data_IF_257363071567
#
_entry.id   IF_257363071567
#
_cell.length_a   1.000
_cell.length_b   1.000
_cell.length_c   1.000
_cell.angle_alpha   90.00
_cell.angle_beta   90.00
_cell.angle_gamma   90.00
#
_symmetry.space_group_name_H-M   'P 1'
#
loop_
_entity.id
_entity.type
_entity.pdbx_description
1 polymer ?
#
# COMPACT_ATOMS: atom_id res chain seq x y z
N UNK A 1 54.32 27.07 -33.58
CA UNK A 1 55.12 27.18 -32.39
C UNK A 1 54.41 28.41 -31.19
N UNK A 2 53.43 27.95 -30.62
CA UNK A 2 52.56 28.56 -29.31
C UNK A 2 53.17 27.84 -28.24
N UNK A 3 53.68 28.58 -27.04
CA UNK A 3 53.82 28.30 -25.52
C UNK A 3 52.60 28.35 -25.08
N UNK A 4 52.15 27.61 -23.96
CA UNK A 4 51.05 27.44 -22.98
C UNK A 4 51.76 27.05 -21.84
N UNK A 5 52.14 27.51 -20.53
CA UNK A 5 52.63 27.69 -19.55
C UNK A 5 51.73 27.02 -18.74
N UNK A 6 52.17 26.59 -17.53
CA UNK A 6 51.35 25.68 -16.74
C UNK A 6 50.55 26.21 -15.57
N UNK A 7 49.07 25.73 -15.95
CA UNK A 7 47.73 26.75 -14.86
C UNK A 7 47.70 25.40 -13.84
N UNK A 8 48.35 25.30 -12.88
CA UNK A 8 48.08 24.75 -11.59
C UNK A 8 46.63 24.99 -11.32
N UNK A 9 45.97 23.85 -11.20
CA UNK A 9 44.35 23.58 -10.96
C UNK A 9 44.00 22.77 -9.97
N UNK A 10 44.48 23.64 -8.57
CA UNK A 10 43.36 23.66 -7.14
C UNK A 10 42.45 22.03 -7.21
N UNK A 11 43.27 20.96 -6.72
CA UNK A 11 42.65 20.08 -6.21
C UNK A 11 41.78 20.53 -5.02
N UNK A 12 40.66 20.51 -5.23
CA UNK A 12 39.77 20.42 -4.26
C UNK A 12 39.48 19.65 -3.11
N UNK A 13 39.59 19.54 -1.88
CA UNK A 13 39.81 18.14 -1.35
C UNK A 13 38.13 17.12 -1.00
N UNK A 14 38.62 16.11 -1.76
CA UNK A 14 37.31 14.97 -1.22
C UNK A 14 36.73 14.84 -0.51
N UNK A 15 37.34 15.28 1.12
CA UNK A 15 37.07 15.34 2.20
C UNK A 15 35.75 16.15 2.71
N UNK A 16 35.48 17.14 1.89
CA UNK A 16 34.26 17.79 2.34
C UNK A 16 33.33 17.13 1.76
N UNK A 17 32.92 16.22 1.09
CA UNK A 17 31.79 15.92 0.31
C UNK A 17 31.51 14.25 1.20
N UNK A 18 32.25 13.95 2.02
CA UNK A 18 32.14 12.69 3.35
C UNK A 18 31.21 13.17 4.31
N UNK A 19 31.48 14.38 4.82
CA UNK A 19 30.78 15.07 6.04
C UNK A 19 29.35 15.36 5.62
N UNK A 20 29.20 16.03 4.88
CA UNK A 20 27.38 16.87 4.35
C UNK A 20 26.67 15.68 4.35
N UNK A 21 26.82 14.62 3.72
CA UNK A 21 26.19 13.04 3.48
C UNK A 21 25.24 12.88 4.98
N UNK A 22 26.32 12.59 5.50
CA UNK A 22 25.74 11.66 6.98
C UNK A 22 24.88 13.03 8.06
N UNK A 23 25.63 14.04 8.12
CA UNK A 23 24.96 15.11 8.84
C UNK A 23 23.31 15.67 8.03
N UNK A 24 23.08 14.95 6.60
CA UNK A 24 21.75 15.20 6.10
C UNK A 24 20.61 14.11 6.50
N UNK A 25 21.41 13.03 6.67
CA UNK A 25 20.58 12.15 7.04
C UNK A 25 19.95 11.84 8.33
N UNK A 26 21.31 12.77 9.15
CA UNK A 26 20.90 12.92 10.92
C UNK A 26 19.97 13.77 11.09
N UNK A 27 19.37 14.59 10.00
CA UNK A 27 18.30 16.16 10.08
C UNK A 27 16.96 15.74 9.85
N UNK A 28 17.05 14.43 8.96
CA UNK A 28 16.13 13.79 8.22
C UNK A 28 14.93 13.00 8.96
N UNK A 29 15.79 12.10 10.40
CA UNK A 29 15.44 11.24 11.22
C UNK A 29 14.17 12.00 12.05
N UNK A 30 13.30 12.68 12.21
CA UNK A 30 12.57 12.71 12.91
C UNK A 30 11.48 11.82 13.53
N UNK A 31 12.49 10.95 14.76
CA UNK A 31 12.04 10.06 15.81
C UNK A 31 10.77 10.82 16.30
N UNK A 32 9.60 9.94 15.82
CA UNK A 32 8.07 10.25 16.24
C UNK A 32 7.87 9.49 17.61
N UNK A 33 8.61 10.61 18.89
CA UNK A 33 8.34 9.78 20.09
C UNK A 33 6.95 9.16 20.79
N UNK A 34 7.45 7.63 21.10
CA UNK A 34 6.26 6.74 22.21
C UNK A 34 6.01 7.65 23.00
N UNK A 35 4.84 8.44 23.56
CA UNK A 35 4.58 8.48 24.92
C UNK A 35 4.00 7.75 25.46
N UNK A 36 4.37 7.22 26.61
CA UNK A 36 3.81 5.73 27.37
C UNK A 36 3.16 6.79 28.40
N UNK A 37 1.63 6.39 28.59
CA UNK A 37 0.78 6.98 29.41
C UNK A 37 -0.29 5.45 29.89
N UNK A 38 0.12 5.02 30.77
CA UNK A 38 -0.51 3.77 31.55
C UNK A 38 -2.09 4.21 31.17
N UNK A 39 -2.78 3.46 31.02
CA UNK A 39 -3.92 2.54 31.66
C UNK A 39 -5.31 2.29 30.90
N UNK A 40 -4.91 0.65 30.95
CA UNK A 40 -6.26 -0.30 31.08
C UNK A 40 -7.58 0.05 30.08
N UNK A 41 -7.68 -1.34 29.22
CA UNK A 41 -8.67 -1.84 29.05
C UNK A 41 -8.72 -1.71 26.91
N UNK A 42 -8.34 -2.84 26.36
CA UNK A 42 -8.83 -4.10 25.28
C UNK A 42 -9.50 -3.02 24.55
N UNK A 43 -9.17 -2.87 22.65
CA UNK A 43 -9.30 -3.64 21.96
C UNK A 43 -8.33 -2.91 20.43
N UNK A 44 -7.40 -4.16 20.35
CA UNK A 44 -6.64 -4.18 18.93
C UNK A 44 -7.38 -3.47 17.95
N UNK A 45 -7.92 -2.60 17.65
CA UNK A 45 -8.56 -2.26 16.55
C UNK A 45 -6.96 -2.78 14.98
N UNK A 46 -7.63 -3.43 13.88
CA UNK A 46 -6.56 -3.41 12.82
C UNK A 46 -6.97 -1.94 11.95
N UNK A 47 -5.21 -1.56 11.49
CA UNK A 47 -5.70 -0.19 11.16
C UNK A 47 -6.29 -0.78 9.57
N UNK A 48 -7.86 -0.15 9.42
CA UNK A 48 -8.57 -0.11 8.36
C UNK A 48 -7.91 1.07 7.26
N UNK A 49 -7.60 0.91 6.59
CA UNK A 49 -7.24 2.44 5.80
C UNK A 49 -8.48 2.70 4.70
N UNK A 50 -8.66 3.85 4.65
CA UNK A 50 -9.42 4.36 3.08
C UNK A 50 -8.42 4.88 2.22
N UNK A 51 -8.41 3.97 1.35
CA UNK A 51 -7.48 4.21 -0.09
C UNK A 51 -8.66 4.49 -1.18
N UNK A 52 -8.54 5.88 -1.81
CA UNK A 52 -9.72 6.60 -2.96
C UNK A 52 -11.08 5.83 -2.45
N UNK A 53 -11.26 6.02 -1.55
CA UNK A 53 -12.77 6.02 -1.37
C UNK A 53 -13.06 3.85 -0.92
N UNK A 54 -12.26 2.92 -1.24
CA UNK A 54 -12.36 1.80 -0.79
C UNK A 54 -11.69 1.37 0.40
N UNK A 55 -12.44 1.00 1.41
CA UNK A 55 -11.87 0.88 2.98
C UNK A 55 -11.39 -0.55 2.78
N UNK A 56 -9.96 -0.65 3.03
CA UNK A 56 -9.10 -1.69 3.09
C UNK A 56 -7.84 -1.84 4.44
N UNK A 57 -8.67 -3.15 4.89
CA UNK A 57 -8.15 -3.64 6.23
C UNK A 57 -7.25 -4.46 5.92
N UNK A 58 -5.75 -4.74 6.52
CA UNK A 58 -4.72 -5.40 6.22
C UNK A 58 -4.80 -6.27 7.36
N UNK A 59 -4.49 -7.47 7.37
CA UNK A 59 -4.70 -8.47 8.15
C UNK A 59 -5.20 -8.51 9.53
N UNK A 60 -6.94 -8.27 9.11
CA UNK A 60 -7.77 -8.64 9.98
C UNK A 60 -7.86 -9.60 10.93
N UNK A 61 -8.59 -9.33 12.10
CA UNK A 61 -8.65 -10.69 13.23
C UNK A 61 -9.22 -11.65 13.06
N UNK A 62 -8.88 -12.83 12.90
CA UNK A 62 -9.97 -14.22 12.82
C UNK A 62 -10.94 -14.06 13.31
N UNK A 63 -11.62 -13.93 14.65
CA UNK A 63 -12.54 -13.52 15.28
C UNK A 63 -14.13 -12.78 13.83
N UNK A 64 -13.26 -11.34 13.24
CA UNK A 64 -13.73 -11.01 12.53
C UNK A 64 -14.46 -11.88 10.94
N UNK A 65 -13.28 -12.29 10.68
CA UNK A 65 -13.27 -13.39 8.97
C UNK A 65 -14.45 -14.04 9.42
N UNK A 66 -14.66 -14.63 10.58
CA UNK A 66 -15.73 -16.01 11.48
C UNK A 66 -16.59 -15.58 11.37
N UNK A 67 -16.92 -14.27 11.52
CA UNK A 67 -18.15 -13.15 12.32
C UNK A 67 -18.66 -12.91 11.10
N UNK A 68 -17.74 -12.42 9.70
CA UNK A 68 -18.35 -12.31 8.23
C UNK A 68 -18.61 -13.79 7.67
N UNK A 69 -18.51 -14.03 8.37
CA UNK A 69 -18.20 -15.66 7.11
C UNK A 69 -17.77 -16.00 5.92
N UNK A 70 -16.34 -15.01 6.16
CA UNK A 70 -16.03 -15.06 4.97
C UNK A 70 -15.31 -17.06 3.92
N UNK A 71 -15.22 -17.67 4.93
CA UNK A 71 -15.06 -18.98 4.21
C UNK A 71 -16.64 -19.36 3.82
N UNK A 72 -17.55 -19.21 4.03
CA UNK A 72 -18.98 -19.05 3.18
C UNK A 72 -19.31 -18.15 2.16
N UNK A 73 -18.30 -17.11 1.65
CA UNK A 73 -18.64 -16.69 0.42
C UNK A 73 -18.43 -17.38 -1.21
N UNK A 74 -18.52 -17.07 -2.07
CA UNK A 74 -18.29 -17.51 -3.24
C UNK A 74 -16.86 -17.17 -3.21
N UNK A 75 -16.07 -18.11 -3.95
CA UNK A 75 -14.39 -18.03 -4.49
C UNK A 75 -14.69 -17.57 -5.74
N UNK A 76 -13.47 -16.64 -6.01
CA UNK A 76 -13.13 -16.21 -7.12
C UNK A 76 -11.62 -16.22 -7.62
N UNK A 77 -11.07 -16.65 -8.49
CA UNK A 77 -10.15 -16.80 -8.98
C UNK A 77 -9.33 -16.24 -10.52
N UNK A 78 -8.08 -15.49 -10.61
CA UNK A 78 -8.01 -14.96 -11.97
C UNK A 78 -6.01 -14.98 -11.91
N UNK A 79 -6.00 -15.31 -12.76
CA UNK A 79 -4.26 -14.75 -13.79
C UNK A 79 -4.28 -14.01 -13.62
N UNK A 80 -2.37 -12.84 -13.47
CA UNK A 80 -1.96 -12.35 -13.74
C UNK A 80 -2.69 -11.40 -15.12
N UNK A 81 -3.48 -10.77 -15.18
CA UNK A 81 -3.68 -9.89 -16.11
C UNK A 81 -4.57 -8.08 -15.80
N UNK A 82 -4.68 -7.24 -16.72
CA UNK A 82 -5.02 -6.03 -16.34
C UNK A 82 -6.75 -5.62 -17.15
N UNK A 83 -7.29 -5.22 -16.24
CA UNK A 83 -8.67 -5.30 -16.90
C UNK A 83 -9.34 -4.26 -16.09
N UNK A 84 -10.32 -3.37 -16.87
CA UNK A 84 -11.38 -2.84 -15.92
C UNK A 84 -12.36 -3.76 -15.44
N UNK A 85 -13.03 -3.03 -14.41
CA UNK A 85 -13.74 -3.40 -13.39
C UNK A 85 -14.57 -2.25 -13.20
N UNK A 86 -16.62 -2.84 -12.51
CA UNK A 86 -17.68 -1.67 -12.51
C UNK A 86 -18.28 -2.74 -11.63
N UNK A 87 -18.13 -2.33 -10.18
CA UNK A 87 -19.17 -2.67 -9.16
C UNK A 87 -20.50 -2.22 -9.13
N UNK A 88 -21.42 -3.06 -9.32
CA UNK A 88 -22.91 -3.09 -9.16
C UNK A 88 -23.43 -2.94 -8.16
N UNK A 89 -22.75 -3.18 -6.96
CA UNK A 89 -23.13 -3.52 -5.73
C UNK A 89 -21.70 -3.25 -5.09
N UNK A 90 -22.11 -3.28 -3.32
CA UNK A 90 -21.00 -2.75 -2.69
C UNK A 90 -20.09 -4.00 -2.33
N UNK A 91 -19.13 -4.34 -2.56
CA UNK A 91 -18.58 -5.87 -2.90
C UNK A 91 -17.30 -5.85 -1.52
N UNK A 92 -17.83 -6.97 -0.55
CA UNK A 92 -16.87 -6.81 0.37
C UNK A 92 -15.99 -8.08 -0.35
N UNK A 93 -14.49 -7.95 0.07
CA UNK A 93 -13.59 -9.17 -0.87
C UNK A 93 -12.25 -9.20 0.41
N UNK A 94 -12.47 -10.63 0.41
CA UNK A 94 -11.20 -11.29 1.04
C UNK A 94 -10.20 -11.65 0.79
N UNK A 95 -8.68 -11.72 0.42
CA UNK A 95 -7.76 -12.00 -0.53
C UNK A 95 -7.28 -12.90 0.20
N UNK A 96 -7.29 -14.11 -0.17
CA UNK A 96 -6.74 -15.23 0.45
C UNK A 96 -5.12 -15.17 -0.25
N UNK A 97 -4.64 -14.84 -1.73
CA UNK A 97 -3.13 -14.94 -2.32
C UNK A 97 -3.55 -13.64 -3.44
N UNK A 98 -2.50 -13.59 -3.84
CA UNK A 98 -1.91 -12.77 -4.90
C UNK A 98 -2.09 -11.54 -4.48
N UNK A 99 -1.84 -10.56 -5.58
CA UNK A 99 -1.20 -9.14 -5.37
C UNK A 99 -2.22 -7.82 -6.71
N UNK A 100 -2.66 -7.13 -6.09
CA UNK A 100 -3.39 -6.68 -7.09
C UNK A 100 -2.86 -5.03 -7.39
N UNK A 101 -2.63 -4.15 -8.07
CA UNK A 101 -2.84 -2.35 -8.44
C UNK A 101 -4.18 -2.24 -8.97
N UNK A 102 -4.85 -1.63 -7.92
CA UNK A 102 -5.93 -1.01 -8.03
C UNK A 102 -5.81 0.59 -8.32
N UNK A 103 -6.55 1.02 -9.38
CA UNK A 103 -6.43 2.39 -9.66
C UNK A 103 -7.88 2.84 -9.94
N UNK A 104 -8.54 3.42 -8.98
CA UNK A 104 -9.96 4.32 -8.88
C UNK A 104 -10.10 5.23 -10.43
N UNK A 105 -10.87 5.20 -11.25
CA UNK A 105 -11.35 5.73 -12.08
C UNK A 105 -11.77 7.61 -11.50
N UNK A 106 -11.47 7.94 -12.17
CA UNK A 106 -11.29 9.70 -11.61
C UNK A 106 -10.40 10.02 -10.38
N UNK A 107 -9.70 9.37 -10.12
CA UNK A 107 -8.28 9.03 -9.52
C UNK A 107 -7.17 9.35 -9.74
N UNK A 108 -6.20 10.38 -9.50
CA UNK A 108 -5.00 10.39 -9.36
C UNK A 108 -4.66 9.44 -8.77
N UNK A 109 -3.54 8.17 -9.11
CA UNK A 109 -2.51 7.22 -8.20
C UNK A 109 -3.33 5.71 -8.00
N UNK A 110 -2.91 4.93 -7.53
CA UNK A 110 -3.07 3.67 -7.53
C UNK A 110 -3.04 2.87 -5.70
N UNK A 111 -3.44 2.04 -5.54
CA UNK A 111 -2.92 1.18 -4.05
C UNK A 111 -3.31 -0.14 -4.53
N UNK A 112 -2.30 -0.32 -3.41
CA UNK A 112 -2.21 -2.00 -3.64
C UNK A 112 -2.56 -2.73 -2.40
N UNK A 113 -3.82 -3.80 -2.76
CA UNK A 113 -4.11 -4.87 -2.11
C UNK A 113 -4.02 -6.46 -2.19
N UNK A 114 -3.72 -7.41 -1.34
CA UNK A 114 -2.96 -8.44 -1.38
C UNK A 114 -3.37 -9.80 -0.94
N UNK A 115 -3.03 -10.96 -0.64
CA UNK A 115 -2.97 -12.07 0.76
C UNK A 115 -3.19 -11.14 1.94
N UNK A 116 -4.16 -11.67 2.59
CA UNK A 116 -4.70 -11.20 4.16
C UNK A 116 -5.71 -10.19 3.87
N UNK A 117 -5.52 -9.05 2.91
CA UNK A 117 -6.29 -7.81 3.21
C UNK A 117 -7.79 -8.36 3.04
N UNK A 118 -8.98 -7.22 3.38
CA UNK A 118 -10.08 -7.26 3.28
C UNK A 118 -10.46 -6.11 3.07
N UNK A 119 -11.23 -5.76 1.53
CA UNK A 119 -11.57 -4.32 0.64
C UNK A 119 -13.15 -4.83 0.82
N UNK A 120 -12.98 -3.62 1.20
CA UNK A 120 -14.65 -3.12 0.63
C UNK A 120 -14.88 -1.73 -0.17
N UNK A 121 -15.41 -2.45 -1.41
CA UNK A 121 -15.23 -1.93 -2.56
C UNK A 121 -16.97 -0.78 -2.70
N UNK A 122 -17.31 0.27 -2.67
CA UNK A 122 -18.93 0.72 -2.68
C UNK A 122 -19.04 0.77 -4.41
N UNK A 123 -20.38 0.65 -4.52
CA UNK A 123 -21.22 0.38 -5.35
C UNK A 123 -20.91 1.61 -6.34
N UNK A 124 -21.56 1.08 -7.53
CA UNK A 124 -20.92 2.08 -8.52
C UNK A 124 -19.60 2.53 -9.05
N UNK A 125 -18.47 2.01 -7.89
CA UNK A 125 -17.10 2.16 -8.41
C UNK A 125 -16.84 1.66 -9.52
N UNK A 126 -15.69 2.63 -10.14
CA UNK A 126 -15.13 1.94 -11.41
C UNK A 126 -13.98 1.79 -11.33
N UNK A 127 -12.59 0.87 -11.16
CA UNK A 127 -11.91 0.64 -10.80
C UNK A 127 -11.07 0.11 -12.49
N UNK A 128 -9.63 0.15 -12.50
CA UNK A 128 -8.49 -0.75 -13.46
C UNK A 128 -8.19 -2.02 -12.51
N UNK A 129 -7.83 -3.16 -12.57
CA UNK A 129 -7.26 -3.78 -11.86
C UNK A 129 -5.99 -3.85 -12.66
N UNK A 130 -4.91 -4.67 -12.26
CA UNK A 130 -3.60 -4.83 -12.20
C UNK A 130 -3.14 -5.60 -11.34
N UNK A 131 -3.44 -7.39 -11.63
CA UNK A 131 -3.42 -8.29 -10.95
C UNK A 131 -1.40 -8.36 -11.26
N UNK A 132 -1.00 -8.56 -10.19
CA UNK A 132 0.67 -8.88 -10.77
C UNK A 132 0.94 -10.54 -10.50
N UNK A 133 0.23 -10.61 -8.98
CA UNK A 133 0.20 -12.50 -8.69
C UNK A 133 -1.27 -12.75 -8.58
N UNK A 134 -1.08 -14.33 -9.63
CA UNK A 134 -2.26 -15.04 -9.41
C UNK A 134 -3.31 -14.49 -7.87
N UNK A 135 -4.50 -14.16 -8.28
CA UNK A 135 -5.20 -13.77 -6.79
C UNK A 135 -6.68 -15.20 -7.06
N UNK A 136 -6.25 -15.46 -5.32
CA UNK A 136 -7.68 -15.94 -4.93
C UNK A 136 -8.34 -15.33 -4.29
N UNK A 137 -9.55 -14.97 -3.90
CA UNK A 137 -10.30 -14.02 -3.12
C UNK A 137 -11.54 -15.10 -2.57
N UNK A 138 -12.17 -14.78 -1.62
CA UNK A 138 -13.56 -14.83 -1.26
C UNK A 138 -14.50 -13.55 -1.47
N UNK A 139 -15.37 -13.46 -1.96
CA UNK A 139 -16.60 -11.92 -2.42
C UNK A 139 -17.28 -12.26 -2.13
N UNK A 140 -18.33 -11.26 -1.19
CA UNK A 140 -19.77 -11.30 -1.06
C UNK A 140 -20.03 -10.02 -1.67
N UNK A 141 -21.22 -9.78 -2.01
CA UNK A 141 -22.08 -8.67 -2.58
C UNK A 141 -23.46 -8.60 -2.00
N UNK A 142 -23.49 -7.08 -1.22
CA UNK A 142 -24.56 -6.46 -0.56
C UNK A 142 -25.54 -6.29 -1.26
N UNK A 143 -26.81 -6.97 -0.92
CA UNK A 143 -28.27 -6.97 -1.84
C UNK A 143 -29.22 -5.82 -1.57
#
# INVERSE_FOLDING_TARGET
>A
MFQFLPKQFLVLPLILVVIVVPLYISFNFRESKPEEISSSQSEETPMATNAFGVKVEKNPAQSKLTELGVTTWPKWSCGPSKFPWSFTATETMYLLEGKVIVQVDGHEGSFTIGAGDLAVFPKDMKVTWDVIEAVNKHYSLEK
#
